data_IF_335887054640
#
_entry.id   IF_335887054640
#
_cell.length_a   1.000
_cell.length_b   1.000
_cell.length_c   1.000
_cell.angle_alpha   90.00
_cell.angle_beta   90.00
_cell.angle_gamma   90.00
#
_symmetry.space_group_name_H-M   'P 1'
#
loop_
_entity.id
_entity.type
_entity.pdbx_description
1 polymer ?
#
# COMPACT_ATOMS: atom_id res chain seq x y z
N UNK A 1 3.20 -5.48 2.91
CA UNK A 1 3.42 -4.30 4.19
C UNK A 1 3.54 -3.19 3.49
N UNK A 2 2.61 -2.74 3.05
CA UNK A 2 2.12 -1.42 2.17
C UNK A 2 2.42 0.03 3.16
N UNK A 3 2.75 0.98 1.85
CA UNK A 3 2.99 2.43 2.67
C UNK A 3 1.96 2.30 3.26
N UNK A 4 0.57 1.93 3.96
CA UNK A 4 -0.29 2.16 5.15
C UNK A 4 0.51 2.23 6.35
N UNK A 5 1.50 1.82 6.63
CA UNK A 5 2.43 1.26 7.93
C UNK A 5 3.07 3.34 8.26
N UNK A 6 3.49 3.98 6.81
CA UNK A 6 3.73 5.31 7.20
C UNK A 6 2.93 6.57 7.66
N UNK A 7 1.80 5.98 8.09
CA UNK A 7 0.84 6.51 8.46
C UNK A 7 -0.23 6.36 9.80
N UNK A 8 0.58 6.79 11.07
CA UNK A 8 0.43 6.57 12.56
C UNK A 8 -1.48 7.13 12.46
N UNK A 9 -1.82 5.93 13.40
CA UNK A 9 -3.57 6.39 13.62
C UNK A 9 -4.74 6.20 12.87
N UNK A 10 -4.40 5.60 11.46
CA UNK A 10 -6.01 5.43 10.72
C UNK A 10 -6.51 4.18 11.34
N UNK A 11 -8.27 4.65 11.62
CA UNK A 11 -8.86 3.69 11.87
C UNK A 11 -9.28 3.09 10.93
N UNK A 12 -9.20 1.36 11.49
CA UNK A 12 -9.77 0.26 10.69
C UNK A 12 -11.22 -0.38 10.09
N UNK A 13 -12.28 0.86 10.27
CA UNK A 13 -13.11 1.14 10.16
C UNK A 13 -13.37 0.54 8.52
N UNK A 14 -14.49 0.17 8.14
CA UNK A 14 -15.14 0.25 6.44
C UNK A 14 -14.90 1.17 5.51
N UNK A 15 -14.57 2.48 6.13
CA UNK A 15 -14.39 3.76 5.18
C UNK A 15 -12.73 4.14 5.14
N UNK A 16 -11.98 3.39 5.83
CA UNK A 16 -10.75 3.81 5.95
C UNK A 16 -9.95 3.66 4.74
N UNK A 17 -8.71 4.49 4.20
CA UNK A 17 -7.86 3.97 3.31
C UNK A 17 -7.22 2.83 3.12
N UNK A 18 -7.33 2.37 4.27
CA UNK A 18 -6.53 0.84 4.08
C UNK A 18 -7.29 -0.27 3.80
N UNK A 19 -9.04 0.00 3.37
CA UNK A 19 -10.35 -0.89 2.74
C UNK A 19 -9.77 -0.63 2.07
N UNK A 20 -10.18 0.42 1.52
CA UNK A 20 -9.88 0.90 0.00
C UNK A 20 -8.71 -0.16 -1.03
N UNK A 21 -7.85 0.30 -0.10
CA UNK A 21 -6.46 -0.05 -0.88
C UNK A 21 -6.61 -1.35 -1.03
N UNK A 22 -6.91 -2.32 -0.04
CA UNK A 22 -7.04 -3.98 -0.23
C UNK A 22 -8.06 -4.04 -0.99
N UNK A 23 -9.37 -3.13 -1.25
CA UNK A 23 -10.60 -3.65 -1.90
C UNK A 23 -9.80 -3.50 -3.59
N UNK A 24 -9.43 -2.43 -3.92
CA UNK A 24 -8.61 -2.05 -5.00
C UNK A 24 -7.77 -3.50 -5.50
N UNK A 25 -7.09 -4.09 -4.43
CA UNK A 25 -6.17 -4.88 -5.16
C UNK A 25 -6.60 -6.16 -5.28
N UNK A 26 -7.84 -6.50 -4.16
CA UNK A 26 -8.31 -7.97 -4.23
C UNK A 26 -9.58 -8.42 -4.72
N UNK A 27 -10.19 -7.01 -4.49
CA UNK A 27 -11.79 -7.56 -5.20
C UNK A 27 -11.71 -7.11 -6.74
N UNK A 28 -11.03 -6.04 -7.41
CA UNK A 28 -10.85 -5.63 -8.58
C UNK A 28 -9.51 -5.98 -9.43
N UNK A 29 -8.66 -6.07 -8.96
CA UNK A 29 -7.32 -7.07 -9.58
C UNK A 29 -7.31 -8.45 -9.38
N UNK A 30 -6.88 -8.51 -8.23
CA UNK A 30 -6.99 -10.61 -7.96
C UNK A 30 -7.91 -11.06 -9.01
N UNK A 31 -9.19 -11.05 -8.58
CA UNK A 31 -10.61 -11.40 -8.77
C UNK A 31 -10.16 -11.08 -10.65
N UNK A 32 -10.11 -10.14 -11.32
CA UNK A 32 -10.29 -9.97 -12.56
C UNK A 32 -9.29 -11.10 -13.20
N UNK A 33 -8.09 -11.28 -12.80
CA UNK A 33 -6.84 -12.29 -13.12
C UNK A 33 -7.12 -13.69 -12.67
N UNK A 34 -8.36 -13.96 -11.69
CA UNK A 34 -8.68 -15.51 -11.39
C UNK A 34 -7.77 -15.71 -10.40
N UNK A 35 -7.21 -15.05 -9.99
CA UNK A 35 -6.03 -15.07 -8.72
C UNK A 35 -7.00 -15.26 -7.00
N UNK A 36 -6.97 -16.90 -6.31
CA UNK A 36 -7.68 -16.97 -5.20
C UNK A 36 -6.93 -16.41 -4.10
N UNK A 37 -7.14 -15.92 -3.61
CA UNK A 37 -6.68 -15.43 -2.51
C UNK A 37 -6.92 -16.48 -1.00
N UNK A 38 -5.65 -16.98 -0.24
CA UNK A 38 -5.70 -18.21 0.67
C UNK A 38 -6.19 -17.79 2.09
N UNK A 39 -7.12 -16.97 1.68
CA UNK A 39 -7.66 -16.14 3.32
C UNK A 39 -9.09 -15.55 2.80
N UNK A 40 -9.93 -15.83 3.47
CA UNK A 40 -11.45 -14.85 3.22
C UNK A 40 -11.64 -13.48 3.51
N UNK A 41 -10.97 -13.06 4.08
CA UNK A 41 -10.97 -11.63 4.70
C UNK A 41 -9.62 -11.11 4.56
N UNK A 42 -8.85 -10.40 3.30
CA UNK A 42 -7.86 -10.09 3.27
C UNK A 42 -7.92 -8.64 4.27
N UNK A 43 -8.70 -7.84 4.45
CA UNK A 43 -8.76 -6.62 5.02
C UNK A 43 -7.89 -6.87 6.34
N UNK A 44 -8.84 -8.09 7.30
CA UNK A 44 -8.55 -8.65 8.65
C UNK A 44 -7.23 -9.05 8.62
N UNK A 45 -6.91 -9.76 7.41
CA UNK A 45 -5.61 -10.42 7.39
C UNK A 45 -4.14 -9.24 7.19
N UNK A 46 -4.44 -7.91 6.39
CA UNK A 46 -3.64 -6.54 6.42
C UNK A 46 -3.77 -6.27 8.05
N UNK A 47 -5.00 -5.80 9.08
CA UNK A 47 -4.84 -6.00 10.14
C UNK A 47 -4.22 -6.23 10.94
N UNK A 48 -4.48 -7.96 10.76
CA UNK A 48 -4.01 -8.90 11.82
C UNK A 48 -2.23 -8.22 11.81
N UNK A 49 -1.68 -8.38 10.69
CA UNK A 49 -0.30 -7.85 10.02
C UNK A 49 0.17 -6.86 10.77
N UNK A 50 -0.39 -5.56 10.76
CA UNK A 50 -0.22 -4.32 10.98
C UNK A 50 -0.08 -4.16 12.31
N UNK A 51 -1.09 -4.71 13.14
CA UNK A 51 -1.15 -4.97 14.77
C UNK A 51 0.01 -5.86 15.12
N UNK A 52 0.19 -6.99 14.75
CA UNK A 52 1.64 -8.17 14.73
C UNK A 52 2.59 -6.99 14.79
N UNK A 53 3.03 -6.48 13.57
CA UNK A 53 3.91 -5.81 13.54
C UNK A 53 4.19 -4.25 13.94
N UNK A 54 3.06 -4.15 14.99
CA UNK A 54 2.82 -2.55 15.34
C UNK A 54 4.35 -2.46 15.88
N UNK A 55 4.87 -2.90 16.66
CA UNK A 55 6.16 -2.29 16.72
C UNK A 55 7.55 -2.36 16.08
N UNK A 56 7.18 -2.75 15.18
CA UNK A 56 7.80 -2.95 13.86
C UNK A 56 7.56 -2.11 13.01
N UNK A 57 8.57 -1.01 12.98
CA UNK A 57 8.62 -0.20 11.63
C UNK A 57 8.93 -0.73 10.67
N UNK A 58 8.02 -0.85 9.38
CA UNK A 58 7.81 -1.45 8.02
C UNK A 58 9.30 -0.97 7.27
N UNK A 59 9.58 -2.44 6.16
CA UNK A 59 10.95 -2.06 5.19
C UNK A 59 10.89 -0.74 4.46
N UNK A 60 9.85 -0.35 4.07
CA UNK A 60 9.60 0.99 3.43
C UNK A 60 9.48 2.18 4.21
N UNK A 61 8.84 2.58 5.27
CA UNK A 61 9.19 3.02 5.82
C UNK A 61 11.05 3.47 6.99
N UNK A 62 11.39 2.26 7.17
CA UNK A 62 12.89 2.09 7.18
C UNK A 62 13.99 2.38 6.09
N UNK A 63 13.15 2.70 4.67
CA UNK A 63 13.61 2.74 3.62
C UNK A 63 13.53 4.64 3.63
N UNK A 64 12.29 5.30 3.93
CA UNK A 64 12.44 6.89 3.77
C UNK A 64 13.21 7.05 4.97
N UNK A 65 13.51 6.47 5.73
CA UNK A 65 14.27 7.25 7.01
C UNK A 65 15.38 7.05 6.74
N UNK A 66 15.97 6.07 6.32
CA UNK A 66 17.46 6.26 5.51
C UNK A 66 17.43 6.83 4.28
N UNK A 67 16.21 7.59 4.09
CA UNK A 67 16.60 7.79 2.37
C UNK A 67 16.99 6.73 1.28
N UNK A 68 16.35 5.52 1.17
CA UNK A 68 16.77 4.52 0.17
C UNK A 68 15.69 4.66 -0.37
N UNK A 69 15.46 4.30 -1.90
CA UNK A 69 14.74 3.77 -3.17
C UNK A 69 13.78 2.45 -1.99
N UNK A 70 12.27 3.14 -2.17
CA UNK A 70 11.41 1.93 -1.31
C UNK A 70 10.97 1.02 -2.40
N UNK A 71 10.22 -0.06 -2.33
CA UNK A 71 9.46 -0.95 -2.57
C UNK A 71 8.30 -0.69 -3.42
N UNK A 72 8.09 0.42 -3.15
CA UNK A 72 6.74 1.23 -3.58
C UNK A 72 6.16 0.63 -4.75
N UNK A 73 7.04 0.75 -5.94
CA UNK A 73 6.70 0.74 -7.23
C UNK A 73 6.43 -1.11 -7.81
N UNK A 74 6.61 -1.64 -6.66
CA UNK A 74 6.46 -3.49 -6.74
C UNK A 74 5.04 -3.73 -5.63
N UNK A 75 4.84 -3.09 -4.86
CA UNK A 75 4.04 -3.38 -4.20
C UNK A 75 2.31 -2.56 -4.39
N UNK A 76 2.61 -1.35 -4.65
CA UNK A 76 1.01 -0.61 -4.79
C UNK A 76 1.50 -0.26 -6.37
N UNK A 77 2.55 -0.31 -6.98
CA UNK A 77 2.69 0.23 -8.34
C UNK A 77 2.37 -1.36 -9.13
N UNK A 78 2.23 -2.43 -8.46
CA UNK A 78 1.87 -3.16 -9.53
C UNK A 78 0.74 -3.53 -9.36
N UNK A 79 -0.34 -3.36 -8.42
CA UNK A 79 -1.61 -3.37 -8.71
C UNK A 79 -1.92 -1.95 -9.53
N UNK A 80 -1.47 -0.69 -9.59
CA UNK A 80 -1.62 0.09 -10.43
C UNK A 80 -1.66 -0.20 -12.15
N UNK A 81 -0.17 -1.29 -12.55
CA UNK A 81 0.05 -1.55 -13.60
C UNK A 81 -1.11 -2.40 -14.01
N UNK A 82 -1.68 -3.41 -12.86
CA UNK A 82 -1.85 -4.40 -13.72
C UNK A 82 -3.52 -3.77 -13.70
N UNK A 83 -3.96 -3.04 -13.06
CA UNK A 83 -5.64 -2.46 -12.94
C UNK A 83 -5.54 -1.73 -14.38
N UNK A 84 -4.76 -0.42 -15.07
CA UNK A 84 -4.56 -0.34 -16.30
C UNK A 84 -4.66 -1.57 -17.45
N UNK A 85 -4.13 -2.29 -17.05
CA UNK A 85 -3.90 -3.53 -18.12
C UNK A 85 -5.19 -4.56 -18.42
N UNK A 86 -6.21 -4.06 -17.19
CA UNK A 86 -7.66 -4.61 -17.14
C UNK A 86 -8.68 -3.64 -17.57
N UNK A 87 -8.26 -2.03 -17.57
CA UNK A 87 -9.07 -1.37 -17.84
C UNK A 87 -9.51 -1.00 -16.19
N UNK A 88 -9.22 -1.75 -15.31
CA UNK A 88 -10.06 -1.17 -13.80
C UNK A 88 -9.07 0.42 -13.32
N UNK A 89 -9.75 0.98 -12.63
CA UNK A 89 -9.03 1.75 -11.98
C UNK A 89 -8.70 1.81 -10.25
N UNK A 90 -7.35 2.03 -10.38
CA UNK A 90 -7.14 1.82 -8.95
C UNK A 90 -6.41 3.46 -8.17
N UNK A 91 -7.31 4.14 -8.05
CA UNK A 91 -7.13 5.70 -7.75
C UNK A 91 -6.30 5.96 -5.93
N UNK A 92 -6.90 4.84 -5.43
CA UNK A 92 -6.38 4.99 -3.83
C UNK A 92 -4.59 4.21 -3.51
N UNK A 93 -4.18 3.38 -4.70
CA UNK A 93 -3.14 2.75 -5.14
C UNK A 93 -2.41 3.48 -5.77
N UNK A 94 -2.45 4.65 -6.74
CA UNK A 94 -2.08 5.45 -7.27
C UNK A 94 -1.59 6.61 -6.76
N UNK A 95 -2.21 6.84 -5.85
CA UNK A 95 -1.94 7.80 -4.85
C UNK A 95 -0.81 7.80 -4.13
N UNK A 96 -1.01 6.86 -3.55
CA UNK A 96 0.20 5.88 -2.26
C UNK A 96 0.91 6.10 -3.39
N UNK A 97 1.27 5.61 -4.43
CA UNK A 97 2.36 5.49 -5.12
C UNK A 97 3.38 6.78 -5.24
N UNK A 98 2.14 7.55 -5.81
CA UNK A 98 2.90 8.87 -6.09
C UNK A 98 3.09 9.61 -4.84
N UNK A 99 2.75 9.17 -3.69
CA UNK A 99 2.53 10.12 -2.41
C UNK A 99 4.44 9.69 -2.03
N UNK A 100 4.34 8.19 -2.12
CA UNK A 100 5.79 7.96 -1.96
C UNK A 100 6.80 8.17 -2.65
N UNK A 101 7.07 8.68 -3.84
CA UNK A 101 7.67 8.94 -5.09
C UNK A 101 8.13 10.59 -4.78
N UNK A 102 7.29 11.17 -4.52
CA UNK A 102 7.29 12.47 -4.11
C UNK A 102 8.34 12.46 -2.82
N UNK A 103 7.82 11.52 -1.53
CA UNK A 103 8.65 11.53 -0.69
C UNK A 103 10.60 11.41 -1.27
N UNK A 104 10.51 9.86 -2.08
CA UNK A 104 11.83 9.53 -2.81
C UNK A 104 12.54 10.64 -3.18
N UNK A 105 11.80 11.84 -4.02
CA UNK A 105 12.38 12.63 -5.31
C UNK A 105 13.08 13.78 -4.32
N UNK A 106 12.40 14.13 -2.87
CA UNK A 106 12.34 15.01 -2.18
C UNK A 106 13.24 15.13 -0.69
N UNK A 107 14.15 13.73 -0.76
CA UNK A 107 15.13 13.46 0.11
C UNK A 107 16.04 14.05 0.30
N UNK A 108 17.03 14.80 -1.23
CA UNK A 108 17.62 16.06 -1.08
C UNK A 108 17.19 17.51 -0.90
N UNK A 109 16.20 17.56 -0.24
CA UNK A 109 15.44 18.61 -0.20
C UNK A 109 14.57 19.19 0.80
N UNK A 110 14.59 18.17 1.69
CA UNK A 110 14.00 17.89 2.90
C UNK A 110 14.42 18.87 4.12
N UNK A 111 13.45 19.85 4.51
CA UNK A 111 13.73 20.98 5.56
C UNK A 111 14.10 20.23 6.75
N UNK A 112 15.14 20.54 7.39
CA UNK A 112 15.87 19.82 8.32
C UNK A 112 15.06 20.26 9.71
#
# INVERSE_FOLDING_TARGET
>A
YVAVSLMPGWSYADDSPITKVIDEAVLQVARAKGIRLPYDDAVKKVEDACVATRPNHSSMLQDVLAQRETEVDFINGAIVREGERLGIDTPVNRTITNLVKVIEKTYSVRVK
#
